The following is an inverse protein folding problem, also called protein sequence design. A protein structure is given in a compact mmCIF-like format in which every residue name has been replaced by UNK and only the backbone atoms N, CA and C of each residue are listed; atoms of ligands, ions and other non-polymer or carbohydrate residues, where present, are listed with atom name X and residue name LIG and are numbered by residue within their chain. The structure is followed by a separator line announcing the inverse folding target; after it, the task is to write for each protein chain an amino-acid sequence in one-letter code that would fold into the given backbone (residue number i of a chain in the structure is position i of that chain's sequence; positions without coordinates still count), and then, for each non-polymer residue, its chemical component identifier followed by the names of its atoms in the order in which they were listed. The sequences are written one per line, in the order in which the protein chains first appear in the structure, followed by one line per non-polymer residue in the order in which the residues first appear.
data_IF_889387583852
#
_entry.id   IF_889387583852
#
_cell.length_a   1.000
_cell.length_b   1.000
_cell.length_c   1.000
_cell.angle_alpha   90.00
_cell.angle_beta   90.00
_cell.angle_gamma   90.00
#
_symmetry.space_group_name_H-M   'P 1'
#
loop_
_entity.id
_entity.type
_entity.pdbx_description
1 polymer ?
#
# COMPACT_ATOMS: atom_id res chain seq x y z
N UNK A 1 12.10 8.79 -21.60
CA UNK A 1 12.63 8.34 -20.97
C UNK A 1 12.03 7.14 -19.92
N UNK A 2 12.51 6.55 -19.03
CA UNK A 2 11.74 5.31 -17.98
C UNK A 2 10.84 6.22 -17.14
N UNK A 3 9.40 5.72 -17.22
CA UNK A 3 8.24 5.82 -16.42
C UNK A 3 7.81 5.33 -15.09
N UNK A 4 7.54 6.62 -14.51
CA UNK A 4 7.09 6.08 -13.19
C UNK A 4 5.48 6.29 -12.83
N UNK A 5 5.00 5.25 -12.21
CA UNK A 5 3.80 5.41 -11.39
C UNK A 5 4.02 5.47 -10.22
N UNK A 6 3.03 6.55 -9.70
CA UNK A 6 2.74 6.52 -8.21
C UNK A 6 1.37 5.88 -7.63
N UNK A 7 0.98 4.94 -6.90
CA UNK A 7 0.46 4.53 -6.54
C UNK A 7 -0.46 5.04 -4.65
N UNK A 8 -0.73 5.91 -4.93
CA UNK A 8 -1.88 6.70 -3.57
C UNK A 8 -3.26 5.71 -3.12
N UNK A 9 -3.54 6.54 -2.07
CA UNK A 9 -4.45 5.55 -1.67
C UNK A 9 -5.58 6.50 -1.61
N UNK A 10 -6.72 6.55 -1.70
CA UNK A 10 -7.92 7.96 -1.80
C UNK A 10 -8.95 6.85 -1.88
N UNK A 11 -9.06 5.89 -1.04
CA UNK A 11 -10.13 4.55 -0.68
C UNK A 11 -11.30 5.22 -0.46
N UNK A 12 -11.12 6.46 0.52
CA UNK A 12 -12.45 7.32 0.79
C UNK A 12 -12.93 8.27 0.22
N UNK A 13 -12.56 8.38 -1.17
CA UNK A 13 -12.86 9.58 -1.88
C UNK A 13 -14.21 8.62 -3.03
N UNK A 14 -15.11 9.63 -3.24
CA UNK A 14 -16.59 9.39 -4.17
C UNK A 14 -16.96 10.12 -5.30
N UNK A 15 -16.11 11.01 -5.17
CA UNK A 15 -16.34 12.48 -6.46
C UNK A 15 -14.94 13.28 -6.25
N UNK A 16 -14.66 13.92 -7.03
CA UNK A 16 -13.91 15.15 -6.98
C UNK A 16 -13.46 15.82 -6.17
N UNK A 17 -14.66 15.78 -5.31
CA UNK A 17 -14.70 16.77 -3.99
C UNK A 17 -13.96 16.59 -2.76
N UNK A 18 -13.60 17.74 -2.08
CA UNK A 18 -12.62 17.59 -0.96
C UNK A 18 -13.27 16.61 -0.37
N UNK A 19 -12.92 15.69 0.47
CA UNK A 19 -13.12 14.72 1.56
C UNK A 19 -12.81 15.08 3.21
N UNK A 20 -12.99 15.09 4.11
CA UNK A 20 -12.46 15.00 5.60
C UNK A 20 -11.98 13.55 5.93
N UNK A 21 -12.26 12.77 5.25
CA UNK A 21 -11.81 11.40 5.30
C UNK A 21 -10.31 11.07 5.04
N UNK A 22 -9.51 9.94 5.96
CA UNK A 22 -8.15 9.83 5.78
C UNK A 22 -8.49 9.40 4.29
N UNK A 23 -7.16 9.84 3.50
CA UNK A 23 -6.87 9.81 2.09
C UNK A 23 -5.61 9.99 1.92
N UNK A 24 -4.84 10.14 0.64
CA UNK A 24 -3.37 10.41 0.21
C UNK A 24 -3.06 11.86 1.00
N UNK A 25 -2.15 12.32 1.52
CA UNK A 25 -2.04 13.57 2.00
C UNK A 25 -1.51 14.19 0.67
N UNK A 26 -2.07 15.67 0.14
CA UNK A 26 -1.28 16.17 -0.81
C UNK A 26 0.00 16.86 -0.82
N UNK A 27 0.43 16.55 0.97
CA UNK A 27 1.75 17.34 0.67
C UNK A 27 2.71 16.84 1.07
N UNK A 28 2.13 15.48 1.51
CA UNK A 28 3.71 14.25 0.82
C UNK A 28 3.32 13.90 -0.35
N UNK A 29 2.37 13.51 -0.73
CA UNK A 29 2.15 13.68 -2.76
C UNK A 29 3.50 14.78 -3.00
N UNK A 30 3.34 15.94 -2.93
CA UNK A 30 3.84 16.77 -3.32
C UNK A 30 5.43 17.14 -3.08
N UNK A 31 5.67 17.08 -1.71
CA UNK A 31 7.22 16.40 -1.26
C UNK A 31 7.89 15.28 -2.37
N UNK A 32 6.76 14.34 -2.08
CA UNK A 32 7.86 13.04 -3.12
C UNK A 32 8.02 13.44 -5.16
N UNK A 33 6.70 14.40 -5.53
CA UNK A 33 7.06 14.72 -6.69
C UNK A 33 8.24 15.84 -6.68
N UNK A 34 8.41 16.41 -6.16
CA UNK A 34 9.57 17.49 -5.66
C UNK A 34 10.77 16.75 -5.63
N UNK A 35 10.96 15.70 -5.01
CA UNK A 35 12.57 15.05 -4.76
C UNK A 35 12.63 14.09 -6.25
N UNK A 36 11.56 13.74 -7.02
CA UNK A 36 11.29 12.74 -8.23
C UNK A 36 11.75 14.00 -9.20
N UNK A 37 11.45 15.23 -9.30
CA UNK A 37 11.24 15.89 -10.52
C UNK A 37 12.68 16.96 -10.19
N UNK A 38 13.27 17.74 -9.01
CA UNK A 38 13.94 18.84 -9.05
C UNK A 38 15.14 18.11 -8.14
N UNK A 39 15.09 16.86 -7.66
CA UNK A 39 16.43 16.58 -7.14
C UNK A 39 17.00 14.87 -8.32
N UNK A 40 16.04 13.95 -8.54
CA UNK A 40 16.27 12.84 -9.57
C UNK A 40 16.14 13.65 -10.70
N UNK A 41 15.83 14.49 -11.35
CA UNK A 41 15.65 14.99 -12.42
C UNK A 41 14.45 14.12 -13.18
N UNK A 42 14.02 13.77 -12.93
CA UNK A 42 12.33 12.75 -13.54
C UNK A 42 12.04 14.07 -14.43
N UNK A 43 11.55 13.59 -15.87
CA UNK A 43 10.87 14.70 -16.56
C UNK A 43 9.19 14.59 -16.41
N UNK A 44 8.59 15.13 -15.81
CA UNK A 44 7.16 15.29 -15.54
C UNK A 44 6.14 14.46 -15.74
N UNK A 45 6.41 14.70 -17.47
CA UNK A 45 5.54 13.80 -18.78
C UNK A 45 5.79 12.24 -18.37
N UNK A 46 6.73 12.05 -17.53
CA UNK A 46 7.25 10.33 -17.17
C UNK A 46 6.73 10.07 -15.65
N UNK A 47 6.12 10.80 -15.00
CA UNK A 47 5.24 10.41 -13.65
C UNK A 47 3.37 10.54 -13.91
N UNK A 48 3.17 8.89 -13.32
CA UNK A 48 1.56 8.97 -13.38
C UNK A 48 1.41 8.80 -11.91
N UNK A 49 0.66 9.78 -11.15
CA UNK A 49 0.01 9.61 -9.85
C UNK A 49 -1.66 8.60 -10.91
N UNK A 50 -1.40 7.59 -9.84
CA UNK A 50 -3.04 6.54 -10.18
C UNK A 50 -3.13 5.95 -8.47
N UNK A 51 -4.96 6.24 -8.72
CA UNK A 51 -5.74 5.79 -7.78
C UNK A 51 -6.76 5.15 -8.71
N UNK A 52 -6.49 3.81 -9.40
CA UNK A 52 -7.82 3.46 -10.69
C UNK A 52 -9.19 3.49 -9.92
N UNK A 53 -9.31 2.99 -8.64
CA UNK A 53 -10.67 2.17 -8.03
C UNK A 53 -11.50 3.63 -7.45
N UNK A 54 -11.01 4.76 -7.34
CA UNK A 54 -11.39 5.84 -6.42
C UNK A 54 -11.57 7.67 -7.29
N UNK A 55 -11.48 8.20 -6.59
CA UNK A 55 -10.94 9.32 -7.14
C UNK A 55 -9.94 10.47 -6.42
N UNK A 56 -9.20 11.30 -7.41
CA UNK A 56 -8.34 12.19 -6.78
C UNK A 56 -9.29 13.24 -6.63
N UNK A 57 -9.17 13.71 -5.54
CA UNK A 57 -10.05 15.35 -5.03
C UNK A 57 -9.04 16.55 -5.57
N UNK A 58 -10.04 17.67 -5.59
CA UNK A 58 -9.57 18.77 -6.63
C UNK A 58 -8.57 19.09 -5.49
N UNK A 59 -8.46 18.76 -3.71
CA UNK A 59 -6.97 19.76 -3.33
C UNK A 59 -6.10 18.80 -3.71
N UNK A 60 -6.02 18.00 -3.85
CA UNK A 60 -5.24 16.70 -3.91
C UNK A 60 -4.19 17.40 -5.30
N UNK A 61 -4.98 16.92 -6.00
CA UNK A 61 -4.43 17.34 -8.27
C UNK A 61 -4.21 18.77 -8.22
N UNK A 62 -4.87 19.78 -7.29
CA UNK A 62 -4.83 21.41 -7.73
C UNK A 62 -3.27 21.49 -6.85
N UNK A 63 -3.44 20.91 -5.63
CA UNK A 63 -1.76 21.36 -5.05
C UNK A 63 -0.70 20.71 -6.02
N UNK A 64 -1.05 19.83 -6.53
CA UNK A 64 -0.09 19.21 -6.94
C UNK A 64 0.56 19.31 -8.53
N UNK A 65 -0.71 19.30 -9.31
CA UNK A 65 -0.74 19.85 -10.98
C UNK A 65 -0.24 21.17 -10.86
N UNK A 66 -0.35 22.43 -10.26
CA UNK A 66 -0.33 23.10 -10.08
C UNK A 66 1.58 23.85 -10.07
N UNK A 67 2.16 23.07 -9.16
CA UNK A 67 3.31 23.06 -9.21
C UNK A 67 4.03 22.52 -10.52
N UNK A 68 3.12 20.94 -11.12
CA UNK A 68 4.18 20.15 -11.64
C UNK A 68 2.94 20.00 -13.15
N UNK A 69 2.60 20.82 -13.63
CA UNK A 69 1.61 20.57 -14.58
C UNK A 69 1.46 19.53 -15.55
N UNK A 70 2.68 19.35 -15.76
CA UNK A 70 3.54 17.95 -17.05
C UNK A 70 3.31 16.69 -16.36
N UNK A 71 2.79 15.87 -14.98
CA UNK A 71 2.10 15.27 -14.17
C UNK A 71 0.63 14.70 -15.05
N UNK A 72 0.61 13.28 -15.26
CA UNK A 72 -0.27 12.59 -15.34
C UNK A 72 -1.09 12.42 -14.06
N UNK A 73 -2.32 12.36 -14.23
CA UNK A 73 -2.97 11.99 -12.89
C UNK A 73 -4.12 11.37 -13.71
N UNK A 74 -4.48 9.84 -12.83
CA UNK A 74 -5.39 8.68 -13.51
C UNK A 74 -6.28 8.42 -12.18
N UNK A 75 -7.69 8.54 -12.67
CA UNK A 75 -8.38 7.83 -11.30
C UNK A 75 -9.69 6.85 -12.36
N UNK A 76 -10.51 6.88 -11.38
CA UNK A 76 -11.66 6.02 -11.55
C UNK A 76 -12.46 7.00 -12.99
N UNK A 77 -12.87 7.65 -12.55
CA UNK A 77 -13.36 8.40 -13.54
C UNK A 77 -13.22 9.44 -14.43
N UNK A 78 -11.87 10.21 -14.55
CA UNK A 78 -11.57 10.71 -15.28
C UNK A 78 -12.01 12.21 -15.39
N UNK A 79 -11.77 13.37 -16.09
CA UNK A 79 -12.59 14.53 -15.84
C UNK A 79 -11.93 15.57 -15.26
N UNK A 80 -11.86 17.28 -15.37
CA UNK A 80 -11.27 18.06 -14.27
C UNK A 80 -9.88 18.03 -14.70
N UNK A 81 -9.37 17.43 -15.34
CA UNK A 81 -7.36 17.72 -16.05
C UNK A 81 -7.25 15.78 -16.01
N UNK A 82 -7.84 14.99 -15.06
CA UNK A 82 -7.69 13.93 -14.85
C UNK A 82 -7.69 12.99 -15.75
N UNK A 83 -7.44 11.72 -16.11
CA UNK A 83 -7.45 10.98 -17.22
C UNK A 83 -8.28 9.48 -16.31
N UNK A 84 -9.41 8.75 -17.38
CA UNK A 84 -9.68 8.06 -16.95
C UNK A 84 -8.93 6.43 -16.74
N UNK A 85 -8.92 5.60 -15.85
CA UNK A 85 -8.28 4.46 -15.42
C UNK A 85 -8.23 3.70 -17.04
N UNK A 86 -7.81 2.98 -17.53
CA UNK A 86 -7.95 2.00 -18.18
C UNK A 86 -7.47 0.87 -18.21
N UNK A 87 -7.37 -0.70 -18.13
CA UNK A 87 -7.22 -1.83 -17.86
C UNK A 87 -6.93 -2.80 -18.79
N UNK A 88 -5.87 -3.43 -18.44
CA UNK A 88 -5.05 -4.58 -19.09
C UNK A 88 -5.63 -5.67 -19.24
N UNK A 89 -6.29 -6.53 -19.76
CA UNK A 89 -6.73 -7.55 -20.02
C UNK A 89 -5.81 -8.71 -19.48
N UNK A 90 -6.62 -9.37 -18.51
CA UNK A 90 -5.78 -11.28 -18.36
C UNK A 90 -4.39 -10.57 -17.69
N UNK A 91 -3.82 -9.42 -17.34
CA UNK A 91 -2.30 -8.97 -17.08
C UNK A 91 -1.74 -9.62 -15.95
N UNK A 92 -2.99 -10.53 -14.36
CA UNK A 92 -2.02 -10.95 -13.52
C UNK A 92 -3.39 -12.05 -13.56
N UNK A 93 -2.53 -13.28 -13.34
CA UNK A 93 -2.84 -14.59 -12.75
C UNK A 93 -3.14 -14.69 -10.88
N UNK A 94 -4.49 -14.59 -10.32
CA UNK A 94 -4.28 -15.06 -8.91
C UNK A 94 -3.90 -16.55 -8.69
N UNK A 95 -3.23 -17.10 -8.16
CA UNK A 95 -2.39 -18.20 -7.63
C UNK A 95 -3.35 -19.25 -7.11
N UNK A 96 -4.66 -18.72 -6.36
CA UNK A 96 -5.89 -19.68 -6.25
C UNK A 96 -7.38 -18.87 -6.30
N UNK A 97 -6.84 -18.15 -7.53
CA UNK A 97 -8.51 -17.39 -8.10
C UNK A 97 -9.34 -18.65 -9.18
N UNK A 98 -10.30 -19.10 -8.71
CA UNK A 98 -11.61 -19.18 -9.46
C UNK A 98 -12.16 -18.60 -10.67
N UNK A 99 -12.28 -18.05 -10.51
CA UNK A 99 -12.43 -17.12 -11.99
C UNK A 99 -13.61 -15.94 -11.26
N UNK A 100 -13.53 -15.59 -10.03
CA UNK A 100 -14.25 -14.66 -9.20
C UNK A 100 -13.68 -13.35 -9.29
N UNK A 101 -12.02 -13.31 -9.32
CA UNK A 101 -11.06 -11.84 -9.22
C UNK A 101 -10.86 -11.09 -10.64
N UNK A 102 -10.88 -9.88 -10.65
CA UNK A 102 -10.82 -9.38 -11.89
C UNK A 102 -9.35 -9.33 -12.24
N UNK A 103 -9.27 -9.95 -13.43
CA UNK A 103 -7.56 -9.87 -13.93
C UNK A 103 -7.05 -8.94 -14.81
N UNK A 104 -7.67 -8.05 -14.94
CA UNK A 104 -7.08 -6.88 -15.30
C UNK A 104 -6.36 -5.57 -14.64
N UNK A 105 -5.11 -5.41 -14.75
CA UNK A 105 -4.31 -4.64 -14.12
C UNK A 105 -4.73 -2.72 -14.70
N UNK A 106 -4.46 -1.68 -13.83
CA UNK A 106 -4.71 -0.75 -14.57
C UNK A 106 -3.03 -0.62 -15.71
N UNK A 107 -3.57 0.07 -16.99
CA UNK A 107 -2.05 0.57 -17.38
C UNK A 107 -1.17 1.61 -17.54
N UNK A 108 -1.72 2.56 -16.18
CA UNK A 108 -0.55 3.26 -15.82
C UNK A 108 0.30 2.30 -14.87
N UNK A 109 0.24 1.16 -14.02
CA UNK A 109 0.99 0.25 -14.18
C UNK A 109 1.94 -0.15 -14.82
N UNK A 110 1.16 -1.51 -16.00
CA UNK A 110 1.72 -2.27 -16.55
C UNK A 110 2.46 -1.46 -17.58
N UNK A 111 2.27 0.12 -17.94
CA UNK A 111 3.12 0.71 -19.16
C UNK A 111 4.23 1.33 -18.09
N UNK A 112 4.26 1.48 -16.60
CA UNK A 112 5.49 1.84 -16.10
C UNK A 112 6.62 1.21 -16.41
N UNK A 113 7.80 2.20 -16.34
CA UNK A 113 9.29 1.35 -16.13
C UNK A 113 8.98 0.44 -14.63
N UNK A 114 8.57 1.65 -13.41
CA UNK A 114 8.74 1.42 -12.17
C UNK A 114 7.64 2.33 -11.60
N UNK A 115 7.42 1.44 -10.39
CA UNK A 115 6.55 2.11 -9.41
C UNK A 115 6.77 2.55 -8.35
N UNK A 116 5.97 3.55 -7.50
CA UNK A 116 6.10 3.70 -5.85
C UNK A 116 4.83 3.64 -5.45
N UNK A 117 5.03 2.28 -4.48
CA UNK A 117 3.46 2.32 -3.97
C UNK A 117 3.37 3.39 -3.07
N UNK A 118 2.47 4.39 -2.24
CA UNK A 118 2.41 5.19 -1.13
C UNK A 118 1.17 5.58 -0.59
N UNK A 119 1.02 4.28 0.58
CA UNK A 119 0.09 3.75 1.25
C UNK A 119 -0.69 4.62 2.46
N UNK A 120 -1.24 4.07 3.22
CA UNK A 120 -1.70 4.87 4.48
C UNK A 120 -1.66 4.57 5.75
N UNK A 121 -1.21 4.96 6.51
CA UNK A 121 -0.92 4.69 8.27
C UNK A 121 -2.73 4.17 8.79
N UNK A 122 -3.42 3.48 8.20
CA UNK A 122 -4.48 2.98 8.63
C UNK A 122 -5.10 1.48 9.28
N UNK A 123 -5.97 1.39 10.27
CA UNK A 123 -6.53 -0.36 10.08
C UNK A 123 -7.63 0.06 9.37
N UNK A 124 -8.02 -1.50 9.09
CA UNK A 124 -9.07 -1.68 8.29
C UNK A 124 -10.24 -2.96 8.73
N UNK A 125 -11.96 -2.63 8.93
CA UNK A 125 -12.06 -3.42 9.33
C UNK A 125 -12.61 -4.64 8.49
N UNK A 126 -12.02 -5.98 8.60
CA UNK A 126 -12.32 -7.43 7.59
C UNK A 126 -11.19 -7.49 7.03
N UNK A 127 -10.02 -6.57 7.33
CA UNK A 127 -9.10 -6.92 6.66
C UNK A 127 -7.56 -6.44 8.21
N UNK A 128 -7.96 -5.67 8.95
CA UNK A 128 -7.03 -5.66 10.20
C UNK A 128 -6.00 -4.45 9.43
N UNK A 129 -5.63 -4.15 8.53
CA UNK A 129 -5.03 -3.06 8.08
C UNK A 129 -5.31 -2.55 6.59
N UNK A 130 -4.77 -1.31 6.32
CA UNK A 130 -4.63 -0.70 5.01
C UNK A 130 -3.73 -0.21 4.80
N UNK A 131 -2.14 -1.01 4.68
CA UNK A 131 -1.24 -0.95 4.32
C UNK A 131 -0.20 -0.97 3.03
N UNK A 132 0.56 -1.15 2.48
CA UNK A 132 1.39 -1.18 1.13
C UNK A 132 0.55 -2.39 0.62
N UNK A 133 1.01 -3.53 1.09
CA UNK A 133 0.14 -4.81 0.44
C UNK A 133 -1.39 -4.55 0.08
N UNK A 134 -2.19 -4.05 0.93
CA UNK A 134 -3.54 -4.16 0.30
C UNK A 134 -3.75 -2.26 -0.36
N UNK A 135 -2.89 -1.79 -0.30
CA UNK A 135 -3.19 -0.38 -1.24
C UNK A 135 -3.33 -1.23 -2.70
N UNK A 136 -2.46 -2.29 -3.27
CA UNK A 136 -2.70 -2.90 -4.53
C UNK A 136 -4.59 -3.51 -5.06
N UNK A 137 -5.24 -3.44 -3.90
CA UNK A 137 -6.54 -4.10 -4.17
C UNK A 137 -7.24 -2.86 -5.23
N UNK A 138 -6.54 -1.46 -5.43
CA UNK A 138 -7.24 -0.39 -6.24
C UNK A 138 -6.69 -0.56 -7.62
N UNK A 139 -5.44 -1.25 -7.85
CA UNK A 139 -5.04 -1.16 -9.21
C UNK A 139 -5.56 -2.54 -10.63
N UNK A 140 -6.31 -3.34 -9.93
CA UNK A 140 -7.31 -4.25 -11.19
C UNK A 140 -8.66 -3.09 -11.14
N UNK A 141 -8.88 -3.61 -12.74
CA UNK A 141 -10.47 -3.08 -12.86
C UNK A 141 -11.81 -3.44 -11.88
N UNK A 142 -12.53 -2.79 -11.50
CA UNK A 142 -13.62 -2.52 -10.87
C UNK A 142 -14.69 -3.13 -11.29
N UNK A 143 -15.82 -3.70 -10.25
CA UNK A 143 -17.10 -3.78 -10.71
C UNK A 143 -17.46 -4.58 -9.42
N UNK A 144 -18.72 -4.09 -8.95
CA UNK A 144 -19.48 -4.34 -7.86
C UNK A 144 -19.24 -6.11 -7.79
N UNK A 145 -19.36 -7.23 -8.49
CA UNK A 145 -18.92 -8.25 -8.29
C UNK A 145 -17.80 -8.64 -8.10
N UNK A 146 -16.73 -7.83 -8.56
CA UNK A 146 -15.75 -8.24 -8.23
C UNK A 146 -14.98 -7.84 -7.04
N UNK A 147 -15.59 -6.17 -6.39
CA UNK A 147 -15.47 -6.07 -5.30
C UNK A 147 -15.69 -7.05 -4.01
N UNK A 148 -16.88 -7.52 -4.07
CA UNK A 148 -17.34 -8.68 -3.75
C UNK A 148 -16.57 -9.64 -3.15
N UNK A 149 -16.26 -10.80 -4.26
CA UNK A 149 -15.62 -11.15 -4.41
C UNK A 149 -13.91 -11.11 -3.59
N UNK A 150 -13.35 -10.27 -4.21
CA UNK A 150 -12.05 -9.47 -3.87
C UNK A 150 -12.04 -9.43 -2.20
N UNK A 151 -13.01 -9.28 -1.98
CA UNK A 151 -13.18 -9.18 -0.17
C UNK A 151 -13.25 -10.66 0.51
N UNK A 152 -14.11 -11.50 -0.10
CA UNK A 152 -13.97 -12.61 0.16
C UNK A 152 -12.56 -13.68 0.13
N UNK A 153 -11.48 -13.16 -1.16
CA UNK A 153 -10.36 -13.78 -0.98
C UNK A 153 -9.84 -12.73 -0.37
N UNK A 154 -9.62 -11.70 0.42
CA UNK A 154 -8.58 -11.29 1.65
C UNK A 154 -9.11 -11.74 2.56
N UNK A 155 -10.57 -12.21 2.90
CA UNK A 155 -10.52 -12.74 4.30
C UNK A 155 -9.33 -12.83 5.15
N UNK A 156 -9.37 -12.43 6.07
CA UNK A 156 -7.86 -13.15 7.31
C UNK A 156 -8.84 -14.27 7.78
N UNK A 157 -7.60 -15.02 8.47
CA UNK A 157 -8.36 -16.27 8.36
C UNK A 157 -8.25 -16.42 10.32
N UNK A 158 -9.34 -15.75 10.89
CA UNK A 158 -9.65 -15.12 11.88
C UNK A 158 -9.66 -16.42 13.12
N UNK A 159 -9.10 -17.97 12.70
CA UNK A 159 -8.95 -19.10 13.62
C UNK A 159 -7.10 -19.51 13.35
N UNK A 160 -6.81 -18.19 13.14
CA UNK A 160 -5.09 -18.75 13.20
C UNK A 160 -4.83 -19.77 11.78
N UNK A 161 -5.40 -20.75 11.07
CA UNK A 161 -5.18 -21.55 10.01
C UNK A 161 -4.23 -20.64 8.96
N UNK A 162 -3.31 -21.44 8.31
CA UNK A 162 -2.53 -20.41 7.52
C UNK A 162 -3.18 -20.22 6.03
N UNK A 163 -3.71 -19.68 5.06
CA UNK A 163 -4.20 -19.59 3.97
C UNK A 163 -4.17 -18.80 2.81
N UNK A 164 -4.56 -18.95 1.51
CA UNK A 164 -4.37 -18.34 0.54
C UNK A 164 -4.73 -16.43 0.85
N UNK A 165 -3.46 -16.13 0.43
CA UNK A 165 -3.99 -14.75 0.63
C UNK A 165 -3.41 -13.68 -0.48
N UNK A 166 -4.25 -13.04 -1.40
CA UNK A 166 -4.16 -12.22 -2.46
C UNK A 166 -2.97 -11.55 -2.65
N UNK A 167 -2.57 -10.58 -1.64
CA UNK A 167 -2.19 -9.29 -1.38
C UNK A 167 -0.90 -9.93 -1.62
N UNK A 168 -0.71 -11.17 -2.10
CA UNK A 168 0.77 -11.90 -1.95
C UNK A 168 1.06 -11.73 -3.92
N UNK A 169 -0.08 -12.02 -3.87
CA UNK A 169 -0.02 -12.03 -5.67
C UNK A 169 0.20 -10.44 -6.35
N UNK A 170 -0.25 -9.58 -5.24
CA UNK A 170 -0.16 -8.66 -6.07
C UNK A 170 1.12 -7.92 -5.62
N UNK A 171 1.67 -8.02 -4.51
CA UNK A 171 3.06 -7.43 -3.46
C UNK A 171 4.29 -8.45 -4.89
N UNK A 172 4.21 -9.25 -5.01
CA UNK A 172 5.04 -10.24 -5.86
C UNK A 172 5.09 -9.93 -7.24
N UNK A 173 4.21 -9.67 -8.66
CA UNK A 173 3.26 -9.37 -9.59
C UNK A 173 4.36 -8.50 -9.97
N UNK A 174 5.24 -8.85 -11.45
CA UNK A 174 6.16 -8.12 -12.01
C UNK A 174 5.48 -6.43 -12.31
N UNK A 175 4.43 -6.73 -12.76
CA UNK A 175 4.19 -5.18 -13.34
C UNK A 175 3.45 -4.28 -12.05
N UNK A 176 3.53 -4.97 -10.35
CA UNK A 176 3.29 -3.94 -9.20
C UNK A 176 4.46 -3.97 -8.42
N UNK A 177 4.17 -4.96 -7.41
CA UNK A 177 5.40 -5.14 -6.39
C UNK A 177 6.60 -5.33 -7.33
N UNK A 178 6.98 -6.32 -8.01
CA UNK A 178 7.98 -6.90 -8.71
C UNK A 178 8.91 -5.80 -9.53
N UNK A 179 8.17 -4.66 -9.92
CA UNK A 179 8.71 -3.46 -10.16
C UNK A 179 8.80 -1.95 -9.53
N UNK A 180 8.62 -2.30 -7.91
CA UNK A 180 8.07 -1.32 -7.01
C UNK A 180 9.47 -0.99 -6.63
N UNK A 181 9.93 0.31 -6.60
CA UNK A 181 11.23 0.74 -6.12
C UNK A 181 11.13 1.43 -4.77
N UNK A 182 10.07 1.99 -4.53
CA UNK A 182 9.68 2.29 -3.39
C UNK A 182 8.41 1.93 -2.36
N UNK A 183 8.79 1.51 -1.44
CA UNK A 183 7.28 1.49 -0.76
C UNK A 183 7.03 2.45 0.40
N UNK A 184 5.95 3.38 0.99
CA UNK A 184 6.21 4.25 1.41
C UNK A 184 4.88 4.34 2.26
N UNK A 185 4.81 4.42 3.68
CA UNK A 185 3.31 5.04 4.58
C UNK A 185 3.50 6.38 4.54
N UNK A 186 2.36 7.19 4.10
CA UNK A 186 1.92 8.13 4.37
C UNK A 186 1.28 8.23 6.33
N UNK A 187 1.91 8.79 6.70
CA UNK A 187 1.58 8.82 8.58
C UNK A 187 1.62 10.28 8.45
N UNK A 188 1.07 10.87 8.17
CA UNK A 188 1.11 12.60 8.70
C UNK A 188 0.22 12.00 9.86
N UNK A 189 -1.07 11.47 9.65
CA UNK A 189 -2.47 10.90 10.16
C UNK A 189 -2.01 9.61 10.22
N UNK A 190 -3.19 9.20 11.30
CA UNK A 190 -2.90 7.42 11.68
C UNK A 190 -4.58 7.18 12.22
N UNK A 191 -5.21 6.30 11.61
CA UNK A 191 -6.30 5.77 12.08
C UNK A 191 -6.73 4.58 12.38
N UNK A 192 -7.56 4.24 13.47
CA UNK A 192 -7.74 2.81 13.31
C UNK A 192 -8.93 2.02 12.51
N UNK A 193 -9.15 2.41 11.47
CA UNK A 193 -9.88 1.58 10.81
C UNK A 193 -10.49 2.78 8.96
N UNK A 194 -10.98 2.01 8.46
CA UNK A 194 -11.06 2.22 6.85
C UNK A 194 -11.43 3.14 6.45
N UNK A 195 -12.02 3.85 7.03
CA UNK A 195 -12.37 5.65 6.69
C UNK A 195 -12.91 6.49 7.95
N UNK A 196 -13.22 7.84 7.53
CA UNK A 196 -13.21 8.48 9.21
C UNK A 196 -12.72 9.49 8.86
N UNK A 197 -12.60 10.55 9.70
CA UNK A 197 -12.02 11.65 9.88
C UNK A 197 -10.56 11.20 10.33
N UNK A 198 -9.19 11.92 10.06
CA UNK A 198 -8.31 12.03 10.77
C UNK A 198 -8.12 10.91 12.24
N UNK A 199 -7.81 10.06 12.74
CA UNK A 199 -7.81 9.29 14.08
C UNK A 199 -7.10 10.33 15.21
N UNK A 200 -7.26 10.49 16.54
CA UNK A 200 -6.90 11.18 17.66
C UNK A 200 -5.41 11.24 17.64
N UNK A 201 -4.88 11.93 18.60
CA UNK A 201 -3.81 12.38 18.85
C UNK A 201 -3.43 11.31 19.10
N UNK A 202 -1.44 10.30 18.70
CA UNK A 202 -1.36 9.13 18.86
C UNK A 202 -1.08 9.81 20.87
N UNK A 203 -1.13 8.88 21.54
CA UNK A 203 -0.69 8.50 23.18
C UNK A 203 0.85 8.19 23.07
N UNK A 204 1.09 6.97 22.41
CA UNK A 204 1.99 6.12 22.45
C UNK A 204 3.61 6.69 22.17
N UNK A 205 4.81 6.43 22.82
CA UNK A 205 6.14 7.12 22.08
C UNK A 205 6.19 6.65 20.92
N UNK A 206 6.57 7.29 19.66
CA UNK A 206 7.95 8.90 20.43
C UNK A 206 6.60 9.83 20.19
N UNK A 207 5.25 9.73 20.03
CA UNK A 207 4.14 10.79 18.96
C UNK A 207 3.31 11.42 20.90
N UNK A 208 3.95 10.58 21.38
CA UNK A 208 3.60 11.85 22.84
C UNK A 208 2.24 13.02 22.45
N UNK A 209 1.11 12.81 22.45
CA UNK A 209 0.03 13.30 22.11
C UNK A 209 -0.20 14.06 20.56
N UNK A 210 1.03 13.70 20.23
CA UNK A 210 0.93 14.50 18.71
C UNK A 210 -0.04 13.77 17.66
N UNK A 211 0.03 14.03 16.15
CA UNK A 211 -0.26 12.86 15.17
C UNK A 211 0.88 12.22 15.11
N UNK A 212 0.73 11.66 14.40
CA UNK A 212 2.13 10.71 13.69
C UNK A 212 3.29 11.53 13.03
N UNK A 213 2.99 12.38 12.05
CA UNK A 213 3.43 12.96 11.37
C UNK A 213 4.76 12.66 10.77
N UNK A 214 4.58 11.33 10.27
CA UNK A 214 5.59 10.37 9.85
C UNK A 214 5.83 10.23 7.99
N UNK A 215 6.65 10.07 7.69
CA UNK A 215 6.89 8.95 6.58
C UNK A 215 7.40 7.64 6.93
N UNK A 216 6.96 6.33 6.55
CA UNK A 216 7.72 5.37 6.62
C UNK A 216 7.97 5.12 5.56
N UNK A 217 9.52 4.50 4.64
CA UNK A 217 10.07 4.36 3.72
C UNK A 217 10.78 2.40 3.79
N UNK A 218 10.10 1.93 2.85
CA UNK A 218 11.20 1.12 2.94
C UNK A 218 11.73 0.19 1.12
N UNK A 219 12.66 -0.48 1.01
CA UNK A 219 12.48 -1.00 -0.32
C UNK A 219 12.17 -2.64 -0.07
N UNK A 220 11.49 -2.83 1.35
CA UNK A 220 11.23 -4.27 1.62
C UNK A 220 9.47 -3.68 1.63
N UNK A 221 8.77 -4.72 1.19
CA UNK A 221 7.30 -4.68 1.43
C UNK A 221 6.43 -5.18 2.41
N UNK A 222 7.64 -6.06 2.83
CA UNK A 222 7.11 -6.52 3.93
C UNK A 222 7.31 -6.24 5.46
N UNK A 223 8.42 -6.18 5.41
CA UNK A 223 8.97 -5.24 6.48
C UNK A 223 8.12 -3.64 6.65
N UNK A 224 8.28 -3.25 5.61
CA UNK A 224 7.03 -2.05 6.05
C UNK A 224 6.08 -2.15 6.82
N UNK A 225 5.28 -3.06 6.16
CA UNK A 225 3.49 -3.20 6.52
C UNK A 225 3.80 -3.89 7.91
N UNK A 226 4.89 -4.62 8.41
CA UNK A 226 4.85 -4.82 9.48
C UNK A 226 5.23 -4.30 10.80
N UNK A 227 6.43 -3.12 10.03
CA UNK A 227 6.10 -2.09 11.32
C UNK A 227 5.33 -0.84 11.06
N UNK A 228 4.09 -0.82 10.30
CA UNK A 228 3.04 -0.35 9.79
C UNK A 228 1.77 -1.04 10.97
N UNK A 229 1.85 -2.16 10.94
CA UNK A 229 0.93 -2.91 12.14
C UNK A 229 1.25 -2.99 13.29
N UNK A 230 2.57 -2.94 13.79
CA UNK A 230 3.34 -2.75 15.56
C UNK A 230 3.05 -1.35 15.32
N UNK A 231 2.79 -0.15 14.52
CA UNK A 231 2.63 0.93 15.44
C UNK A 231 1.17 1.25 15.49
N UNK A 232 0.30 0.66 14.45
CA UNK A 232 -1.02 1.34 14.82
C UNK A 232 -1.97 0.03 15.30
N UNK A 233 -1.33 -1.36 16.03
CA UNK A 233 -1.79 -1.98 16.97
C UNK A 233 -1.29 -1.89 18.58
N UNK A 234 -0.02 -1.00 18.73
CA UNK A 234 0.23 -0.52 20.07
C UNK A 234 -0.38 0.65 20.18
N UNK A 235 -1.30 1.73 18.64
CA UNK A 235 -1.77 2.68 19.11
C UNK A 235 -3.16 2.86 19.32
N UNK A 236 -3.36 1.58 18.73
CA UNK A 236 -4.97 0.95 18.93
C UNK A 236 -5.45 0.07 19.55
N UNK A 237 -4.94 -0.46 20.72
CA UNK A 237 -5.33 -1.95 21.09
C UNK A 237 -6.47 -2.85 20.65
N UNK A 238 -7.77 -1.75 20.54
CA UNK A 238 -9.06 -2.07 20.41
C UNK A 238 -9.13 -2.13 18.79
N UNK A 239 -8.17 -1.79 17.52
CA UNK A 239 -7.91 -1.61 16.45
C UNK A 239 -9.09 -2.95 15.84
N UNK A 240 -10.17 -2.96 14.92
CA UNK A 240 -10.61 -3.93 14.64
C UNK A 240 -10.15 -5.13 13.60
N UNK A 241 -10.63 -5.89 14.05
CA UNK A 241 -9.50 -7.51 13.02
C UNK A 241 -8.18 -7.55 12.96
N UNK A 242 -7.50 -6.70 14.31
CA UNK A 242 -6.48 -6.79 14.57
C UNK A 242 -5.41 -8.16 14.95
N UNK A 243 -6.39 -9.25 15.04
CA UNK A 243 -5.90 -10.49 15.30
C UNK A 243 -5.52 -11.34 13.40
N UNK A 244 -4.40 -11.31 13.54
CA UNK A 244 -4.15 -12.08 12.24
C UNK A 244 -3.44 -11.30 11.08
N UNK A 245 -3.97 -9.88 11.52
CA UNK A 245 -3.73 -8.93 10.19
C UNK A 245 -2.17 -9.15 9.63
N UNK A 246 -1.18 -9.87 10.22
CA UNK A 246 -0.28 -9.83 9.19
C UNK A 246 0.10 -11.26 9.00
N UNK A 247 -0.81 -11.91 8.82
CA UNK A 247 -0.70 -13.23 8.03
C UNK A 247 -0.28 -13.45 6.51
N UNK A 248 -0.89 -12.38 5.73
CA UNK A 248 -0.50 -11.80 4.35
C UNK A 248 0.53 -11.77 4.28
N UNK A 249 1.76 -11.31 4.70
CA UNK A 249 3.29 -11.23 5.29
C UNK A 249 3.98 -11.78 5.56
N UNK A 250 3.22 -12.87 6.62
CA UNK A 250 4.27 -14.36 6.82
C UNK A 250 3.95 -14.68 5.65
N UNK A 251 2.53 -15.22 5.05
CA UNK A 251 2.97 -15.67 3.20
C UNK A 251 3.69 -15.27 2.45
N UNK A 252 3.55 -14.11 2.61
CA UNK A 252 4.83 -13.17 1.73
C UNK A 252 6.29 -13.76 1.90
N UNK A 253 6.21 -13.57 2.98
CA UNK A 253 7.72 -13.64 3.76
C UNK A 253 8.57 -15.23 3.27
N UNK A 254 7.42 -16.42 3.32
CA UNK A 254 7.67 -17.62 3.19
C UNK A 254 6.79 -17.84 1.60
N UNK A 255 6.66 -17.22 1.13
CA UNK A 255 6.28 -17.05 -0.71
C UNK A 255 6.52 -18.44 -1.17
N UNK A 256 8.13 -18.50 -1.06
CA UNK A 256 8.77 -19.79 -1.53
C UNK A 256 8.55 -21.66 -0.87
N UNK A 257 7.42 -21.26 -0.11
CA UNK A 257 7.05 -22.83 0.79
C UNK A 257 6.29 -21.86 1.83
N UNK A 258 4.94 -21.55 1.30
CA UNK A 258 4.15 -20.82 1.88
C UNK A 258 3.31 -21.53 3.41
N UNK A 259 3.16 -20.95 4.31
CA UNK A 259 2.33 -21.72 5.32
C UNK A 259 0.90 -22.32 4.85
N UNK A 260 0.70 -21.71 3.79
CA UNK A 260 -1.10 -22.02 3.49
C UNK A 260 -0.68 -23.45 2.35
N UNK A 261 0.55 -23.83 2.08
CA UNK A 261 0.88 -24.64 0.94
C UNK A 261 0.73 -23.96 -0.72
N UNK A 262 0.17 -23.03 -0.55
CA UNK A 262 -0.33 -22.15 -2.11
C UNK A 262 1.56 -22.05 -2.63
N UNK A 263 1.37 -22.36 -3.67
CA UNK A 263 2.26 -21.83 -5.07
C UNK A 263 2.24 -20.43 -5.39
N UNK A 264 2.73 -19.61 -5.04
CA UNK A 264 2.64 -18.34 -5.39
C UNK A 264 2.68 -17.89 -7.02
N UNK A 265 2.40 -17.66 -7.73
CA UNK A 265 2.25 -17.53 -9.07
C UNK A 265 1.39 -16.44 -9.98
N UNK A 266 1.54 -15.56 -9.42
CA UNK A 266 0.46 -14.20 -10.23
C UNK A 266 0.90 -14.28 -11.69
N UNK A 267 2.16 -14.20 -12.43
CA UNK A 267 2.07 -14.63 -13.88
C UNK A 267 1.46 -15.45 -14.61
N UNK A 268 1.25 -16.71 -13.50
CA UNK A 268 1.05 -18.20 -13.91
C UNK A 268 1.98 -18.60 -15.10
N UNK A 269 2.97 -18.25 -15.17
CA UNK A 269 4.22 -18.59 -16.18
C UNK A 269 4.75 -19.77 -15.84
N UNK A 270 4.49 -20.51 -14.59
CA UNK A 270 4.75 -21.70 -13.57
C UNK A 270 6.68 -21.60 -12.94
N UNK A 271 6.63 -19.85 -12.54
CA UNK A 271 7.99 -19.55 -11.81
C UNK A 271 7.22 -19.11 -10.62
N UNK A 272 6.97 -19.92 -9.94
CA UNK A 272 6.79 -19.44 -8.03
C UNK A 272 7.30 -18.25 -7.06
N UNK A 273 6.47 -17.83 -6.70
CA UNK A 273 7.43 -16.57 -6.01
C UNK A 273 8.60 -17.17 -4.65
N UNK A 274 9.65 -16.34 -4.89
CA UNK A 274 10.08 -16.50 -3.62
C UNK A 274 9.85 -15.61 -2.46
N UNK A 275 10.59 -16.01 -1.28
CA UNK A 275 10.60 -14.47 -0.20
C UNK A 275 10.35 -13.16 -0.77
N UNK A 276 9.23 -12.38 -0.50
CA UNK A 276 9.40 -11.06 -0.86
C UNK A 276 10.30 -9.84 0.41
N UNK A 277 10.55 -10.74 1.16
CA UNK A 277 10.76 -9.82 2.24
C UNK A 277 10.71 -10.41 3.81
N UNK A 278 10.84 -9.55 4.86
CA UNK A 278 10.88 -9.85 6.40
C UNK A 278 9.79 -9.69 7.07
N UNK A 279 8.96 -10.77 7.33
CA UNK A 279 8.15 -10.49 8.18
C UNK A 279 8.47 -10.64 10.45
N UNK A 280 8.76 -9.21 10.76
CA UNK A 280 9.07 -9.84 11.93
C UNK A 280 8.35 -8.65 13.40
N UNK A 281 7.74 -9.20 14.05
CA UNK A 281 7.59 -7.92 15.24
C UNK A 281 8.38 -7.41 16.22
N UNK A 282 8.55 -6.38 16.76
CA UNK A 282 9.31 -5.58 17.85
C UNK A 282 9.26 -6.99 19.15
N UNK A 283 10.40 -6.94 19.61
CA UNK A 283 10.47 -7.41 20.55
C UNK A 283 9.20 -7.20 22.25
N UNK A 284 8.74 -6.04 22.27
CA UNK A 284 7.77 -5.64 23.14
C UNK A 284 7.39 -4.29 23.20
N UNK A 285 6.36 -3.99 23.66
CA UNK A 285 5.49 -3.03 23.72
C UNK A 285 6.14 -1.75 23.91
N UNK A 286 7.30 -1.63 25.33
CA UNK A 286 8.34 -0.86 25.64
C UNK A 286 9.38 -0.69 25.21
N UNK A 287 10.23 -1.25 24.37
CA UNK A 287 11.80 -1.20 24.09
C UNK A 287 11.28 -1.39 21.97
N UNK A 288 10.44 -1.73 21.96
CA UNK A 288 10.15 -1.86 20.46
C UNK A 288 11.45 -2.03 19.56
N UNK A 289 12.05 -2.62 19.11
CA UNK A 289 13.16 -2.96 18.97
C UNK A 289 12.89 -4.75 17.60
N UNK A 290 13.54 -4.32 16.51
CA UNK A 290 13.28 -5.17 15.93
C UNK A 290 14.88 -6.28 15.80
N UNK A 291 14.67 -7.18 15.46
CA UNK A 291 16.14 -8.20 15.57
C UNK A 291 17.81 -7.32 15.19
N UNK A 292 17.58 -6.43 14.11
CA UNK A 292 19.20 -6.05 13.71
C UNK A 292 18.69 -4.94 14.64
N UNK A 293 18.09 -4.20 15.00
CA UNK A 293 18.51 -2.92 16.11
C UNK A 293 18.77 -3.47 17.25
N UNK A 294 18.83 -5.01 17.47
CA UNK A 294 19.36 -5.84 18.71
C UNK A 294 20.32 -6.34 18.43
N UNK A 295 21.26 -5.77 17.74
CA UNK A 295 22.52 -6.36 16.88
C UNK A 295 22.81 -7.58 16.30
N UNK A 296 21.52 -7.71 15.75
CA UNK A 296 21.47 -9.47 14.99
C UNK A 296 22.02 -9.23 13.73
N UNK A 297 22.17 -10.64 12.77
CA UNK A 297 22.55 -10.24 11.52
C UNK A 297 21.47 -10.21 10.68
N UNK A 298 20.37 -10.84 10.76
CA UNK A 298 19.28 -10.84 9.97
C UNK A 298 18.03 -10.13 10.64
N UNK A 299 16.83 -9.70 10.45
CA UNK A 299 15.19 -9.17 11.05
C UNK A 299 15.57 -8.08 10.10
N UNK A 300 14.48 -6.82 10.59
CA UNK A 300 14.28 -5.79 10.50
C UNK A 300 15.35 -4.81 11.15
N UNK A 301 15.51 -3.57 10.43
CA UNK A 301 15.69 -2.88 11.32
C UNK A 301 15.12 -1.51 11.02
N UNK A 302 14.76 -0.76 11.90
CA UNK A 302 14.16 0.06 12.19
C UNK A 302 14.90 1.50 12.38
N UNK A 303 14.45 2.22 11.17
CA UNK A 303 15.99 3.56 11.81
C UNK A 303 14.95 4.81 11.77
N UNK A 304 15.20 5.56 12.36
CA UNK A 304 14.50 6.59 13.50
C UNK A 304 14.81 7.67 13.48
N UNK A 305 14.62 9.11 12.20
CA UNK A 305 14.71 10.13 12.36
C UNK A 305 13.91 10.96 12.26
N UNK A 306 14.21 12.19 13.97
CA UNK A 306 13.48 13.36 14.01
C UNK A 306 13.81 14.23 13.78
N UNK A 307 13.34 14.98 12.52
CA UNK A 307 13.48 16.50 11.77
C UNK A 307 13.70 17.65 13.19
N UNK A 308 14.07 18.12 13.32
CA UNK A 308 14.44 19.07 14.56
C UNK A 308 13.17 20.11 14.30
#
# INVERSE_FOLDING_TARGET
GEKIAIKVNNNNTYSHEDSREINASPQMLLALLESLVEEAGVPQQCITVAEPSRFITDYLYNKCHGRYPGIRFVDNSGGDGRMKAEYSEGAIRFSKDNGRLARGLATAFTEADYVINMALLKGHVGQGVTLCGKNWYGCTSINADWRKNAHNNFDQNRDGTPKYMTFVDFMGHKDLGGKTLLWLIDGLYGCKNVGGEPGPLWTMDPFNGQWPCSLIGSLDPVAIDMVGIDLLTSQFPDMPDADYSDMYLIEAAQAGNAPSGTAYDPEGDGTPLKSLGVAEHWNNATDRQYSRNLGKEEGIELVYERKK
#
